data_IF_658768961251
#
_entry.id   IF_658768961251
#
_cell.length_a   1.000
_cell.length_b   1.000
_cell.length_c   1.000
_cell.angle_alpha   90.00
_cell.angle_beta   90.00
_cell.angle_gamma   90.00
#
_symmetry.space_group_name_H-M   'P 1'
#
loop_
_entity.id
_entity.type
_entity.pdbx_description
1 polymer ?
#
# COMPACT_ATOMS: atom_id res chain seq x y z
N UNK A 1 -10.92 1.13 -19.93
CA UNK A 1 -12.18 2.07 -19.75
C UNK A 1 -11.77 3.51 -19.85
N UNK A 2 -12.37 4.85 -20.13
CA UNK A 2 -11.93 6.08 -19.74
C UNK A 2 -12.39 6.30 -18.52
N UNK A 3 -11.62 6.85 -17.99
CA UNK A 3 -11.70 7.32 -16.52
C UNK A 3 -12.89 7.76 -16.30
N UNK A 4 -13.82 8.28 -17.09
CA UNK A 4 -14.99 8.96 -16.92
C UNK A 4 -15.75 7.62 -16.38
N UNK A 5 -16.12 6.72 -17.35
CA UNK A 5 -17.16 5.75 -16.97
C UNK A 5 -16.44 5.29 -15.92
N UNK A 6 -15.37 4.85 -15.51
CA UNK A 6 -15.27 4.34 -14.12
C UNK A 6 -15.88 5.45 -12.80
N UNK A 7 -15.88 6.28 -12.63
CA UNK A 7 -16.08 7.51 -12.29
C UNK A 7 -17.70 7.42 -11.77
N UNK A 8 -18.22 7.43 -13.01
CA UNK A 8 -19.61 7.48 -12.64
C UNK A 8 -20.01 5.83 -12.32
N UNK A 9 -19.52 4.72 -12.80
CA UNK A 9 -19.63 3.71 -11.76
C UNK A 9 -19.73 3.94 -10.11
N UNK A 10 -18.37 4.78 -9.36
CA UNK A 10 -18.45 5.15 -8.57
C UNK A 10 -19.19 5.87 -7.38
N UNK A 11 -20.17 6.91 -8.42
CA UNK A 11 -21.06 7.24 -8.32
C UNK A 11 -22.30 6.46 -7.82
N UNK A 12 -22.38 5.85 -8.90
CA UNK A 12 -23.71 4.79 -9.09
C UNK A 12 -23.41 3.92 -7.87
N UNK A 13 -22.30 3.69 -7.59
CA UNK A 13 -21.87 2.54 -6.16
C UNK A 13 -22.05 3.04 -5.26
N UNK A 14 -21.59 4.43 -4.49
CA UNK A 14 -21.72 4.90 -3.14
C UNK A 14 -23.46 5.69 -3.59
N UNK A 15 -24.41 5.89 -4.53
CA UNK A 15 -25.88 6.46 -4.61
C UNK A 15 -26.65 4.57 -3.78
N UNK A 16 -25.71 3.82 -4.38
CA UNK A 16 -26.68 2.32 -4.01
C UNK A 16 -26.06 1.51 -2.35
N UNK A 17 -25.33 2.41 -2.08
CA UNK A 17 -24.67 1.70 -0.52
C UNK A 17 -23.62 1.18 -0.43
N UNK A 18 -23.27 1.08 -1.91
CA UNK A 18 -22.15 -0.23 -2.01
C UNK A 18 -20.48 0.46 -1.82
N UNK A 19 -20.42 1.04 -0.76
CA UNK A 19 -19.47 1.54 -0.53
C UNK A 19 -17.64 1.03 -0.78
N UNK A 20 -17.52 -0.32 -0.07
CA UNK A 20 -16.62 -1.08 -0.35
C UNK A 20 -16.11 -1.22 -1.66
N UNK A 21 -17.40 -1.98 -3.22
CA UNK A 21 -16.95 -1.78 -4.01
C UNK A 21 -16.19 -0.24 -4.90
N UNK A 22 -16.97 0.72 -4.65
CA UNK A 22 -16.31 2.33 -5.23
C UNK A 22 -15.01 2.17 -4.84
N UNK A 23 -14.61 2.17 -3.42
CA UNK A 23 -13.54 2.02 -2.99
C UNK A 23 -12.33 1.71 -3.54
N UNK A 24 -12.90 0.09 -3.93
CA UNK A 24 -11.56 -0.66 -4.86
C UNK A 24 -11.85 -0.51 -6.00
N UNK A 25 -12.68 0.04 -6.66
CA UNK A 25 -12.51 0.90 -8.12
C UNK A 25 -11.63 2.24 -7.85
N UNK A 26 -12.02 2.68 -7.22
CA UNK A 26 -10.93 4.25 -6.94
C UNK A 26 -9.93 3.79 -6.70
N UNK A 27 -9.19 3.06 -5.67
CA UNK A 27 -7.77 2.11 -5.22
C UNK A 27 -7.10 1.83 -6.95
N UNK A 28 -8.04 1.14 -7.95
CA UNK A 28 -7.47 0.82 -8.82
C UNK A 28 -7.09 2.09 -9.94
N UNK A 29 -8.48 2.71 -9.45
CA UNK A 29 -8.10 4.44 -10.67
C UNK A 29 -6.71 5.18 -10.20
N UNK A 30 -6.59 4.74 -8.76
CA UNK A 30 -5.44 5.73 -8.11
C UNK A 30 -3.89 5.27 -8.36
N UNK A 31 -4.12 3.72 -9.13
CA UNK A 31 -2.95 2.70 -9.46
C UNK A 31 -2.65 3.33 -10.56
N UNK A 32 -3.52 3.44 -11.50
CA UNK A 32 -3.58 4.12 -12.78
C UNK A 32 -3.23 5.48 -13.26
N UNK A 33 -3.47 6.14 -12.28
CA UNK A 33 -3.34 7.72 -12.52
C UNK A 33 -3.05 8.03 -11.03
N UNK A 34 -1.99 7.49 -10.90
CA UNK A 34 -1.22 8.23 -9.56
C UNK A 34 -1.00 9.93 -9.60
N UNK A 35 -1.04 10.88 -10.77
CA UNK A 35 -0.64 12.44 -10.29
C UNK A 35 -2.33 12.84 -10.49
N UNK A 36 -2.96 11.90 -11.03
CA UNK A 36 -4.76 12.55 -10.63
C UNK A 36 -5.25 13.16 -9.52
N UNK A 37 -5.40 14.12 -8.75
CA UNK A 37 -5.31 14.63 -7.71
C UNK A 37 -7.28 14.72 -7.21
N UNK A 38 -7.92 14.30 -8.46
CA UNK A 38 -9.36 14.11 -8.72
C UNK A 38 -10.01 12.97 -7.69
N UNK A 39 -9.05 12.12 -8.55
CA UNK A 39 -9.02 10.75 -8.36
C UNK A 39 -8.56 10.57 -6.66
N UNK A 40 -7.80 11.30 -5.79
CA UNK A 40 -7.05 11.01 -4.90
C UNK A 40 -8.47 11.46 -3.98
N UNK A 41 -8.72 12.69 -4.50
CA UNK A 41 -9.38 13.71 -3.64
C UNK A 41 -11.07 12.64 -3.29
N UNK A 42 -11.55 12.02 -4.51
CA UNK A 42 -12.84 10.92 -4.07
C UNK A 42 -12.19 9.65 -3.13
N UNK A 43 -10.90 9.46 -3.42
CA UNK A 43 -11.02 8.11 -2.61
C UNK A 43 -11.12 8.41 -0.87
N UNK A 44 -10.13 9.89 -0.85
CA UNK A 44 -10.43 10.74 0.60
C UNK A 44 -11.77 10.78 1.13
N UNK A 45 -12.71 11.43 0.31
CA UNK A 45 -14.34 11.29 0.41
C UNK A 45 -14.68 9.96 0.82
N UNK A 46 -14.44 8.91 0.19
CA UNK A 46 -14.90 7.60 0.81
C UNK A 46 -14.58 7.11 2.09
N UNK A 47 -12.95 7.30 2.31
CA UNK A 47 -12.73 6.62 3.76
C UNK A 47 -13.06 7.52 4.91
N UNK A 48 -13.64 9.10 4.85
CA UNK A 48 -14.37 9.96 5.29
C UNK A 48 -15.76 9.10 6.06
N UNK A 49 -16.33 8.84 4.74
CA UNK A 49 -17.40 7.64 5.13
C UNK A 49 -17.10 6.51 5.97
N UNK A 50 -15.92 6.04 6.14
CA UNK A 50 -15.74 4.93 7.05
C UNK A 50 -15.04 5.36 8.46
N UNK A 51 -15.20 6.57 8.35
CA UNK A 51 -14.33 7.17 9.86
C UNK A 51 -13.24 6.70 10.37
N UNK A 52 -11.91 6.51 8.75
CA UNK A 52 -10.61 6.37 8.88
C UNK A 52 -10.29 8.30 8.28
N UNK A 53 -9.39 8.59 9.50
CA UNK A 53 -8.79 10.25 9.13
C UNK A 53 -7.75 10.21 8.69
N UNK A 54 -6.92 9.24 9.12
CA UNK A 54 -5.87 9.10 8.33
C UNK A 54 -5.72 8.70 6.79
N UNK A 55 -6.53 7.47 6.59
CA UNK A 55 -6.32 7.40 5.36
C UNK A 55 -6.92 8.71 4.37
N UNK A 56 -8.10 9.12 4.65
CA UNK A 56 -8.85 10.38 4.23
C UNK A 56 -7.70 11.09 3.94
N UNK A 57 -6.63 11.43 5.11
CA UNK A 57 -5.77 12.84 5.21
C UNK A 57 -4.89 12.02 3.94
N UNK A 58 -4.54 11.03 4.00
CA UNK A 58 -3.38 10.41 2.94
C UNK A 58 -3.32 10.77 1.69
N UNK A 59 -5.13 10.55 1.13
CA UNK A 59 -5.38 10.57 0.13
C UNK A 59 -5.36 12.50 -0.30
N UNK A 60 -6.08 13.33 0.75
CA UNK A 60 -5.74 14.78 0.44
C UNK A 60 -4.47 15.16 0.61
N UNK A 61 -3.31 14.81 1.02
CA UNK A 61 -2.05 15.20 1.58
C UNK A 61 -1.45 16.27 0.75
N UNK A 62 -1.78 15.75 -0.85
CA UNK A 62 -1.32 17.07 -1.95
C UNK A 62 -2.94 17.76 -2.21
N UNK A 63 -3.66 17.90 -1.27
CA UNK A 63 -4.32 18.85 -1.66
C UNK A 63 -4.27 20.34 -0.67
N UNK A 64 -4.33 21.42 -1.39
CA UNK A 64 -3.94 23.31 -0.43
C UNK A 64 -5.07 23.23 0.74
N UNK A 65 -6.80 22.79 0.44
CA UNK A 65 -7.65 22.80 1.50
C UNK A 65 -7.78 21.50 2.10
N UNK A 66 -6.97 20.97 2.27
CA UNK A 66 -6.66 19.63 3.23
C UNK A 66 -7.04 19.85 4.68
N UNK A 67 -7.64 19.21 5.31
CA UNK A 67 -8.33 19.28 6.84
C UNK A 67 -6.94 19.15 7.80
N UNK A 68 -6.95 19.57 8.50
CA UNK A 68 -5.91 19.61 9.78
C UNK A 68 -5.55 18.64 10.58
N UNK A 69 -6.92 17.93 10.93
CA UNK A 69 -7.13 16.78 11.96
C UNK A 69 -6.93 15.60 10.80
N UNK A 70 -7.26 15.50 9.74
CA UNK A 70 -7.16 13.87 9.21
C UNK A 70 -5.54 14.31 8.52
N UNK A 71 -4.78 15.36 7.58
CA UNK A 71 -3.20 15.45 8.38
C UNK A 71 -2.93 15.35 9.09
N UNK A 72 -2.40 15.62 10.30
CA UNK A 72 -2.48 15.43 11.65
C UNK A 72 -2.61 13.96 11.49
N UNK A 73 -3.79 12.94 11.50
CA UNK A 73 -4.02 11.37 11.93
C UNK A 73 -2.76 10.39 10.47
N UNK A 74 -2.44 11.25 9.58
CA UNK A 74 -2.26 10.30 8.52
C UNK A 74 -0.41 10.87 8.94
N UNK A 75 0.08 12.19 9.66
CA UNK A 75 1.41 12.10 9.66
C UNK A 75 1.69 10.93 11.28
N UNK A 76 0.75 11.02 12.16
CA UNK A 76 0.63 10.38 12.87
C UNK A 76 0.94 8.59 12.77
N UNK A 77 0.06 8.16 11.86
CA UNK A 77 0.01 7.19 11.24
C UNK A 77 1.32 6.74 10.52
N UNK A 78 2.34 7.44 9.35
CA UNK A 78 3.56 7.52 9.45
C UNK A 78 4.27 8.82 9.76
N UNK A 79 5.02 8.52 11.31
CA UNK A 79 5.59 9.41 11.63
C UNK A 79 7.31 9.62 10.93
N UNK A 80 7.65 8.64 10.10
CA UNK A 80 8.45 9.03 9.47
C UNK A 80 8.56 9.53 7.96
N UNK A 81 9.67 10.33 7.47
CA UNK A 81 9.44 11.00 6.01
C UNK A 81 9.79 10.04 5.06
N UNK A 82 10.59 8.58 5.12
CA UNK A 82 10.78 7.25 4.31
C UNK A 82 9.14 6.78 4.49
N UNK A 83 8.08 6.65 5.56
CA UNK A 83 7.02 6.06 5.84
C UNK A 83 5.73 6.77 4.80
N UNK A 84 5.96 8.53 5.15
CA UNK A 84 5.06 9.08 4.20
C UNK A 84 5.43 9.28 2.81
N UNK A 85 6.73 8.99 2.16
CA UNK A 85 6.75 8.88 0.75
C UNK A 85 6.11 7.80 0.67
N UNK A 86 6.24 6.41 1.22
CA UNK A 86 5.83 5.26 0.61
C UNK A 86 4.16 5.38 0.98
N UNK A 87 3.56 5.69 1.74
CA UNK A 87 2.04 6.23 2.11
C UNK A 87 1.43 6.99 1.04
N UNK A 88 2.48 7.65 0.23
CA UNK A 88 1.49 9.03 -0.52
C UNK A 88 1.82 7.80 -1.76
N UNK A 89 2.59 6.82 -2.30
CA UNK A 89 2.35 6.16 -3.48
C UNK A 89 2.66 6.82 -4.59
N UNK A 90 3.01 8.07 -4.57
CA UNK A 90 3.61 9.02 -5.96
C UNK A 90 4.62 8.54 -6.78
N UNK A 91 3.57 8.62 -8.25
CA UNK A 91 5.25 7.96 -9.13
C UNK A 91 5.62 8.91 -10.06
N UNK A 92 7.12 9.21 -10.31
CA UNK A 92 7.39 10.30 -10.61
C UNK A 92 7.79 11.47 -10.63
N UNK A 93 8.11 12.22 -11.23
CA UNK A 93 8.85 13.70 -10.76
C UNK A 93 7.63 14.52 -10.14
N UNK A 94 7.93 15.14 -9.28
CA UNK A 94 7.46 16.40 -8.95
C UNK A 94 6.59 17.45 -9.58
N UNK A 95 7.17 17.63 -10.65
CA UNK A 95 6.70 18.26 -11.50
C UNK A 95 5.26 18.16 -12.50
N UNK A 96 5.05 16.89 -12.37
CA UNK A 96 3.87 16.26 -12.76
C UNK A 96 2.85 16.29 -12.17
N UNK A 97 3.08 17.01 -10.63
CA UNK A 97 1.70 17.35 -9.86
C UNK A 97 1.07 18.77 -10.47
N UNK A 98 -0.11 18.96 -10.29
CA UNK A 98 -0.95 20.27 -11.25
C UNK A 98 -0.94 21.06 -10.63
N UNK A 99 -0.55 21.28 -9.05
CA UNK A 99 -0.63 22.57 -8.25
C UNK A 99 0.77 22.75 -7.95
N UNK A 100 1.08 23.96 -7.43
CA UNK A 100 2.05 24.71 -7.43
C UNK A 100 2.08 24.03 -5.88
N UNK A 101 1.10 23.88 -4.75
CA UNK A 101 1.23 23.47 -3.36
C UNK A 101 1.29 21.75 -3.62
N UNK A 102 0.85 20.96 -4.58
CA UNK A 102 1.10 19.86 -4.19
C UNK A 102 2.95 19.71 -4.81
N UNK A 103 3.18 20.06 -5.96
CA UNK A 103 4.45 20.48 -5.79
C UNK A 103 5.64 20.70 -4.99
N UNK A 104 5.28 21.79 -4.00
CA UNK A 104 6.01 21.88 -2.79
C UNK A 104 6.08 21.28 -1.76
N UNK A 105 4.69 20.59 -1.61
CA UNK A 105 4.42 19.41 -1.18
C UNK A 105 5.14 18.06 -0.73
N UNK A 106 5.35 17.80 -2.19
CA UNK A 106 6.07 16.58 -2.70
C UNK A 106 7.52 16.62 -2.88
N UNK A 107 7.91 17.76 -3.13
CA UNK A 107 9.70 18.45 -2.88
C UNK A 107 10.24 18.45 -1.25
N UNK A 108 9.12 18.87 -0.47
CA UNK A 108 8.97 18.63 0.93
C UNK A 108 9.71 17.24 1.81
N UNK A 109 8.32 16.23 1.21
CA UNK A 109 8.65 14.85 1.36
C UNK A 109 9.89 14.53 1.45
N UNK A 110 10.22 14.43 0.03
CA UNK A 110 11.62 14.06 -0.37
C UNK A 110 12.38 14.58 0.13
N UNK A 111 13.12 15.82 0.22
CA UNK A 111 13.92 16.60 1.01
C UNK A 111 14.01 15.81 2.17
N UNK A 112 12.92 15.87 3.14
CA UNK A 112 12.69 15.13 4.45
C UNK A 112 13.19 13.82 4.36
N UNK A 113 13.04 13.34 3.26
CA UNK A 113 13.45 11.64 2.90
C UNK A 113 14.60 11.79 2.94
N UNK A 114 15.41 11.93 2.40
CA UNK A 114 17.04 12.17 1.58
C UNK A 114 17.14 12.34 3.19
N UNK A 115 17.69 13.76 3.63
CA UNK A 115 17.76 13.53 4.88
C UNK A 115 17.86 12.93 5.76
N UNK A 116 16.51 12.24 6.12
CA UNK A 116 16.22 11.02 7.10
C UNK A 116 17.08 9.53 6.75
N UNK A 117 17.95 9.08 5.26
CA UNK A 117 18.12 8.24 5.09
C UNK A 117 20.07 8.75 4.38
N UNK A 118 19.81 9.98 5.14
CA UNK A 118 21.86 10.33 4.36
C UNK A 118 22.02 10.02 3.09
N UNK A 119 21.21 10.35 2.21
CA UNK A 119 21.18 10.01 0.87
C UNK A 119 20.08 10.38 -0.19
N UNK A 120 20.55 10.94 -1.55
CA UNK A 120 19.41 11.60 -2.44
C UNK A 120 18.59 10.35 -2.13
N UNK A 121 17.15 10.70 -2.79
CA UNK A 121 15.75 9.57 -3.05
C UNK A 121 14.68 10.37 -3.65
N UNK A 122 14.71 9.65 -4.81
CA UNK A 122 13.80 9.95 -5.89
C UNK A 122 12.65 8.98 -5.34
N UNK A 123 11.43 9.56 -6.02
CA UNK A 123 10.09 9.04 -6.43
C UNK A 123 10.17 7.40 -6.36
N UNK A 124 10.80 7.81 -7.56
CA UNK A 124 10.71 6.12 -8.45
C UNK A 124 11.73 5.00 -7.77
N UNK A 125 12.33 5.20 -6.50
CA UNK A 125 13.76 4.98 -5.95
C UNK A 125 12.83 3.57 -4.25
N UNK A 126 11.28 4.50 -4.43
CA UNK A 126 10.87 3.91 -3.22
C UNK A 126 10.10 2.87 -3.32
N UNK A 127 10.76 1.80 -2.80
CA UNK A 127 9.98 0.37 -3.15
C UNK A 127 8.69 0.78 -2.51
N UNK A 128 7.73 0.00 -3.47
CA UNK A 128 6.11 0.43 -3.47
C UNK A 128 5.85 -0.63 -2.45
N UNK A 129 4.96 -0.05 -1.50
CA UNK A 129 4.73 -0.92 -0.41
C UNK A 129 3.95 -3.09 -0.83
N UNK A 130 3.33 -2.41 -2.06
CA UNK A 130 3.40 -4.24 -2.70
C UNK A 130 4.90 -4.78 -2.74
N UNK A 131 6.20 -4.15 -2.56
CA UNK A 131 7.05 -5.17 -2.72
C UNK A 131 7.55 -5.52 -1.65
N UNK A 132 7.51 -4.74 -0.58
CA UNK A 132 7.80 -5.21 0.96
C UNK A 132 7.15 -6.15 1.61
N UNK A 133 6.03 -6.95 0.98
CA UNK A 133 5.79 -8.22 1.29
C UNK A 133 6.25 -9.05 0.57
N UNK A 134 7.37 -8.82 -0.25
CA UNK A 134 7.90 -9.74 -0.59
C UNK A 134 9.77 -10.01 0.08
N UNK A 135 9.87 -9.71 0.94
CA UNK A 135 11.32 -9.21 1.40
C UNK A 135 11.41 -9.63 2.23
N UNK A 136 10.23 -10.50 3.08
CA UNK A 136 10.48 -11.30 4.64
C UNK A 136 9.99 -12.76 4.71
N UNK A 137 10.54 -13.19 4.42
CA UNK A 137 10.58 -14.46 4.68
C UNK A 137 11.41 -16.03 4.79
N UNK A 138 13.29 -15.49 4.09
CA UNK A 138 14.43 -16.36 4.25
C UNK A 138 14.09 -16.98 5.70
N UNK A 139 13.56 -16.40 6.66
CA UNK A 139 13.71 -17.61 7.70
C UNK A 139 12.27 -18.59 7.96
N UNK A 140 11.40 -17.91 7.59
CA UNK A 140 10.31 -18.75 7.91
C UNK A 140 10.41 -20.23 6.95
N UNK A 141 10.92 -20.28 5.32
CA UNK A 141 11.33 -20.98 4.51
C UNK A 141 11.79 -22.31 5.50
N UNK A 142 12.94 -22.06 5.73
CA UNK A 142 13.77 -22.98 6.68
C UNK A 142 13.25 -23.78 7.96
N UNK A 143 12.26 -23.31 8.43
CA UNK A 143 11.36 -24.20 9.77
C UNK A 143 10.24 -25.12 8.69
N UNK A 144 10.23 -24.92 7.61
CA UNK A 144 9.02 -25.36 7.12
C UNK A 144 9.34 -26.61 6.12
N UNK A 145 11.19 -26.13 5.91
CA UNK A 145 11.56 -26.97 5.27
C UNK A 145 11.76 -28.72 6.07
N UNK A 146 12.50 -28.22 6.88
CA UNK A 146 12.74 -29.02 8.11
C UNK A 146 11.72 -30.16 8.72
N UNK A 147 10.49 -29.59 8.93
CA UNK A 147 9.40 -29.98 9.50
C UNK A 147 9.04 -31.18 8.54
N UNK A 148 9.23 -30.92 7.31
CA UNK A 148 8.52 -31.67 6.05
C UNK A 148 9.61 -33.30 6.29
N UNK A 149 10.98 -32.85 6.26
CA UNK A 149 11.74 -33.93 6.08
C UNK A 149 11.64 -35.00 7.22
N UNK A 150 11.20 -34.36 8.94
CA UNK A 150 11.35 -35.27 10.02
C UNK A 150 10.01 -36.17 9.39
N UNK A 151 8.61 -35.54 9.28
CA UNK A 151 7.58 -36.31 8.32
C UNK A 151 7.76 -37.81 7.73
N UNK A 152 8.42 -37.45 6.63
CA UNK A 152 8.51 -38.03 5.54
C UNK A 152 9.88 -39.28 6.23
N UNK A 153 11.15 -38.90 6.49
CA UNK A 153 11.35 -39.78 7.58
C UNK A 153 10.80 -40.36 8.68
N UNK A 154 10.15 -40.30 9.57
CA UNK A 154 9.25 -41.16 10.08
C UNK A 154 8.28 -41.90 9.93
N UNK A 155 7.67 -41.47 8.73
CA UNK A 155 7.11 -42.10 7.93
C UNK A 155 7.49 -43.21 7.34
N UNK A 156 8.49 -43.17 6.77
CA UNK A 156 9.27 -44.54 5.90
C UNK A 156 9.90 -45.28 6.87
N UNK A 157 10.73 -44.85 8.43
CA UNK A 157 10.89 -45.47 9.26
C UNK A 157 9.93 -46.49 9.66
N UNK A 158 8.57 -46.06 10.09
CA UNK A 158 7.13 -46.78 10.78
C UNK A 158 6.81 -47.97 9.21
N UNK A 159 7.06 -47.60 7.96
CA UNK A 159 6.73 -48.29 6.80
C UNK A 159 7.73 -49.85 6.84
N UNK A 160 9.04 -49.26 7.25
CA UNK A 160 10.21 -50.13 7.22
C UNK A 160 10.03 -51.05 8.19
N UNK A 161 10.20 -50.76 9.40
CA UNK A 161 9.57 -51.57 10.80
C UNK A 161 8.26 -52.25 10.77
N UNK A 162 7.63 -51.95 10.19
CA UNK A 162 5.71 -53.02 9.49
C UNK A 162 6.28 -53.57 8.64
N UNK A 163 7.45 -53.72 7.68
CA UNK A 163 7.95 -54.45 6.83
C UNK A 163 8.23 -55.58 7.08
N UNK A 164 9.47 -55.36 8.11
CA UNK A 164 10.11 -56.33 8.75
C UNK A 164 9.53 -56.53 9.66
N UNK A 165 8.74 -56.42 10.42
CA UNK A 165 7.61 -57.48 11.24
C UNK A 165 6.62 -58.51 10.92
N UNK A 166 7.10 -58.31 9.11
CA UNK A 166 5.86 -59.10 8.52
C UNK A 166 6.68 -60.51 7.98
N UNK A 167 8.02 -59.68 7.69
CA UNK A 167 9.17 -61.20 7.20
C UNK A 167 9.54 -62.06 7.94
N UNK A 168 9.56 -61.12 9.46
CA UNK A 168 10.46 -62.36 10.64
C UNK A 168 8.81 -63.27 11.21
#
# INVERSE_FOLDING_TARGET
MPLRDTLARVDADLAAGRVPVARQRLRGLVSSFPDDLVVRRRLAEVYRLYGDPAEAGRWMYLEEDREAAETSAFEARYPTAPQRMRALAWQGPESLAPTAFAREQLAAVRVACSDAMGRPVDWDAVPSAAEADGTGSTVTGFLAGAGCLVAVLAFLAIWVNGLVALFD
#
